data_IF_591232687508
#
_entry.id   IF_591232687508
#
_cell.length_a   1.000
_cell.length_b   1.000
_cell.length_c   1.000
_cell.angle_alpha   90.00
_cell.angle_beta   90.00
_cell.angle_gamma   90.00
#
_symmetry.space_group_name_H-M   'P 1'
#
loop_
_entity.id
_entity.type
_entity.pdbx_description
1 polymer ?
#
# COMPACT_ATOMS: atom_id res chain seq x y z
N UNK A 1 -29.24 3.11 -32.69
CA UNK A 1 -29.89 1.09 -33.15
C UNK A 1 -29.45 0.53 -31.72
N UNK A 2 -30.03 -0.44 -31.39
CA UNK A 2 -30.03 -0.89 -30.45
C UNK A 2 -28.80 -2.24 -30.80
N UNK A 3 -28.00 -3.05 -30.19
CA UNK A 3 -27.35 -4.08 -30.74
C UNK A 3 -28.22 -5.53 -30.76
N UNK A 4 -27.51 -6.54 -31.52
CA UNK A 4 -28.29 -7.67 -31.93
C UNK A 4 -27.92 -8.48 -30.73
N UNK A 5 -28.60 -9.56 -30.41
CA UNK A 5 -29.50 -10.50 -29.07
C UNK A 5 -28.22 -11.95 -29.48
N UNK A 6 -27.64 -12.36 -28.63
CA UNK A 6 -27.07 -13.76 -28.77
C UNK A 6 -27.57 -15.10 -28.10
N UNK A 7 -28.87 -14.99 -28.22
CA UNK A 7 -29.80 -15.71 -27.53
C UNK A 7 -31.44 -15.87 -27.85
N UNK A 8 -31.87 -17.20 -27.94
CA UNK A 8 -33.05 -17.47 -27.79
C UNK A 8 -33.55 -18.31 -27.38
N UNK A 9 -34.78 -17.43 -26.66
CA UNK A 9 -35.42 -17.89 -25.47
C UNK A 9 -36.62 -18.95 -25.65
N UNK A 10 -37.02 -20.36 -25.53
CA UNK A 10 -37.82 -20.92 -25.99
C UNK A 10 -38.69 -21.34 -24.22
N UNK A 11 -39.84 -20.71 -24.63
CA UNK A 11 -40.83 -20.92 -23.31
C UNK A 11 -41.44 -22.28 -23.34
N UNK A 12 -41.58 -23.21 -21.92
CA UNK A 12 -42.53 -23.78 -21.89
C UNK A 12 -43.19 -24.08 -20.70
N UNK A 13 -44.78 -24.55 -21.35
CA UNK A 13 -46.05 -24.18 -20.12
C UNK A 13 -46.09 -24.96 -18.85
N UNK A 14 -45.85 -24.15 -17.65
CA UNK A 14 -45.81 -23.97 -16.23
C UNK A 14 -47.27 -24.51 -16.16
N UNK A 15 -46.97 -25.78 -15.83
CA UNK A 15 -48.04 -26.63 -15.55
C UNK A 15 -49.14 -26.60 -14.04
N UNK A 16 -48.60 -26.26 -13.38
CA UNK A 16 -49.07 -25.66 -11.60
C UNK A 16 -48.40 -24.82 -11.17
N UNK A 17 -48.97 -23.74 -10.34
CA UNK A 17 -48.15 -23.29 -9.68
C UNK A 17 -48.93 -23.09 -7.87
N UNK A 18 -48.13 -23.87 -7.04
CA UNK A 18 -48.94 -23.83 -5.88
C UNK A 18 -48.18 -22.81 -5.20
N UNK A 19 -49.03 -22.01 -3.94
CA UNK A 19 -48.74 -21.14 -3.00
C UNK A 19 -48.02 -22.02 -1.91
N UNK A 20 -46.67 -21.76 -1.83
CA UNK A 20 -45.63 -22.91 -0.71
C UNK A 20 -45.54 -21.46 1.16
N UNK A 21 -46.03 -20.17 0.81
CA UNK A 21 -45.68 -19.71 1.86
C UNK A 21 -45.00 -17.93 1.04
N UNK A 22 -44.75 -17.06 1.75
CA UNK A 22 -44.11 -15.99 1.25
C UNK A 22 -43.26 -15.35 2.70
N UNK A 23 -41.67 -15.27 2.16
CA UNK A 23 -40.71 -14.89 2.82
C UNK A 23 -40.08 -13.71 1.99
N UNK A 24 -39.38 -12.49 2.80
CA UNK A 24 -38.83 -11.75 2.38
C UNK A 24 -37.37 -12.45 1.85
N UNK A 25 -37.04 -11.54 0.18
CA UNK A 25 -36.28 -11.79 -0.19
C UNK A 25 -35.59 -11.28 -1.25
N UNK A 26 -33.98 -10.50 -0.89
CA UNK A 26 -33.66 -9.28 -1.46
C UNK A 26 -32.29 -9.93 -2.21
N UNK A 27 -32.42 -9.72 -3.88
CA UNK A 27 -31.30 -9.63 -4.86
C UNK A 27 -29.97 -8.74 -5.32
N UNK A 28 -29.17 -9.28 -5.48
CA UNK A 28 -28.17 -9.03 -6.27
C UNK A 28 -27.93 -9.29 -7.46
N UNK A 29 -27.92 -8.71 -8.79
CA UNK A 29 -27.76 -9.34 -10.19
C UNK A 29 -26.56 -8.95 -10.75
N UNK A 30 -25.61 -9.78 -10.97
CA UNK A 30 -24.32 -9.54 -11.72
C UNK A 30 -24.27 -9.78 -13.08
N UNK A 31 -23.93 -9.16 -14.20
CA UNK A 31 -23.94 -9.61 -15.19
C UNK A 31 -23.65 -10.60 -16.30
N UNK A 32 -24.18 -11.42 -16.78
CA UNK A 32 -23.42 -12.55 -16.95
C UNK A 32 -22.81 -14.14 -16.37
N UNK A 33 -23.50 -14.18 -15.42
CA UNK A 33 -23.50 -15.33 -14.30
C UNK A 33 -24.60 -15.48 -13.51
N UNK A 34 -25.23 -16.69 -14.14
CA UNK A 34 -26.57 -17.00 -12.83
C UNK A 34 -26.02 -18.16 -12.12
N UNK A 35 -25.92 -17.26 -11.05
CA UNK A 35 -25.04 -17.57 -9.76
C UNK A 35 -26.60 -17.71 -8.76
N UNK A 36 -27.12 -18.20 -8.19
CA UNK A 36 -28.08 -17.97 -7.45
C UNK A 36 -27.52 -18.45 -5.73
N UNK A 37 -27.79 -17.34 -5.13
CA UNK A 37 -27.56 -18.10 -3.48
C UNK A 37 -28.60 -17.46 -2.78
N UNK A 38 -29.77 -18.91 -2.50
CA UNK A 38 -30.80 -18.33 -2.35
C UNK A 38 -30.61 -19.70 -0.72
N UNK A 39 -31.04 -18.81 0.23
CA UNK A 39 -30.98 -19.33 1.69
C UNK A 39 -29.51 -19.85 2.44
N UNK A 40 -28.65 -18.62 1.94
CA UNK A 40 -27.17 -18.66 2.51
C UNK A 40 -26.66 -17.48 2.86
N UNK A 41 -25.07 -17.88 2.92
CA UNK A 41 -24.42 -16.49 3.74
C UNK A 41 -23.12 -16.99 2.87
N UNK A 42 -22.66 -15.72 2.24
CA UNK A 42 -21.43 -16.01 1.27
C UNK A 42 -20.38 -15.26 1.78
N UNK A 43 -19.22 -15.30 2.24
CA UNK A 43 -18.22 -14.14 2.47
C UNK A 43 -16.88 -14.02 1.21
N UNK A 44 -16.58 -13.45 0.80
CA UNK A 44 -15.14 -13.63 0.59
C UNK A 44 -14.55 -12.46 0.49
N UNK A 45 -13.11 -13.03 1.09
CA UNK A 45 -12.10 -12.20 1.43
C UNK A 45 -10.60 -12.25 0.99
N UNK A 46 -9.75 -11.75 1.18
CA UNK A 46 -8.34 -11.72 0.68
C UNK A 46 -7.85 -12.09 1.79
N UNK A 47 -7.83 -12.80 2.20
CA UNK A 47 -7.01 -14.15 3.60
C UNK A 47 -5.85 -13.02 3.98
N UNK A 48 -5.40 -12.51 4.87
CA UNK A 48 -4.28 -11.88 5.26
C UNK A 48 -3.47 -12.28 6.97
N UNK A 49 -4.53 -13.08 7.27
CA UNK A 49 -4.29 -13.63 8.58
C UNK A 49 -4.90 -14.68 9.01
N UNK A 50 -4.21 -15.73 9.99
CA UNK A 50 -4.53 -16.74 10.29
C UNK A 50 -6.29 -16.67 11.17
N UNK A 51 -6.45 -14.91 11.76
CA UNK A 51 -7.48 -15.01 12.84
C UNK A 51 -8.20 -13.99 12.36
N UNK A 52 -8.14 -14.00 10.69
CA UNK A 52 -8.96 -12.83 9.59
C UNK A 52 -10.38 -13.32 10.09
N UNK A 53 -11.82 -12.64 9.71
CA UNK A 53 -13.02 -12.76 9.58
C UNK A 53 -13.02 -14.35 9.29
N UNK A 54 -13.17 -14.84 8.36
CA UNK A 54 -13.36 -16.07 7.47
C UNK A 54 -12.39 -17.11 8.55
N UNK A 55 -10.95 -16.83 8.99
CA UNK A 55 -10.38 -17.49 10.01
C UNK A 55 -11.00 -17.72 11.56
N UNK A 56 -11.49 -16.85 12.27
CA UNK A 56 -12.32 -16.92 12.86
C UNK A 56 -13.98 -17.37 13.13
N UNK A 57 -14.44 -17.23 11.63
CA UNK A 57 -15.59 -18.20 11.81
C UNK A 57 -15.63 -19.54 11.78
N UNK A 58 -14.11 -19.84 10.72
CA UNK A 58 -13.99 -21.60 10.38
C UNK A 58 -13.39 -22.32 11.94
N UNK A 59 -13.00 -21.61 12.57
CA UNK A 59 -12.51 -21.72 13.88
C UNK A 59 -13.39 -21.92 14.89
N UNK A 60 -14.42 -21.22 15.06
CA UNK A 60 -15.84 -21.05 16.10
C UNK A 60 -16.74 -21.62 15.80
N UNK A 61 -17.35 -21.81 14.32
CA UNK A 61 -18.14 -22.29 13.77
C UNK A 61 -17.87 -23.47 12.36
N UNK A 62 -16.91 -24.02 13.35
CA UNK A 62 -16.36 -25.32 11.89
C UNK A 62 -17.42 -26.14 10.85
N UNK A 63 -18.40 -26.14 11.77
CA UNK A 63 -19.83 -26.74 10.76
C UNK A 63 -20.89 -26.23 10.46
N UNK A 64 -21.08 -24.88 10.59
CA UNK A 64 -21.79 -24.09 9.96
C UNK A 64 -20.76 -23.61 8.43
N UNK A 65 -19.39 -23.40 9.01
CA UNK A 65 -18.76 -22.85 7.28
C UNK A 65 -18.24 -23.75 6.84
N UNK A 66 -18.39 -23.57 5.72
CA UNK A 66 -17.37 -24.88 4.70
C UNK A 66 -16.77 -23.79 3.53
N UNK A 67 -15.17 -23.74 4.05
CA UNK A 67 -14.21 -23.21 3.10
C UNK A 67 -13.60 -23.48 2.11
N UNK A 68 -14.14 -22.60 1.08
CA UNK A 68 -13.89 -23.16 -0.14
C UNK A 68 -12.30 -22.14 -1.03
N UNK A 69 -11.52 -22.87 -1.37
CA UNK A 69 -10.26 -22.62 -1.69
C UNK A 69 -9.99 -22.42 -2.81
N UNK A 70 -9.21 -21.76 -4.30
CA UNK A 70 -8.71 -21.74 -5.26
C UNK A 70 -7.60 -21.20 -5.50
N UNK A 71 -6.89 -21.89 -5.36
CA UNK A 71 -5.11 -20.97 -5.01
C UNK A 71 -4.43 -20.65 -6.37
N UNK A 72 -3.77 -20.04 -6.63
CA UNK A 72 -3.58 -19.06 -8.06
C UNK A 72 -2.61 -20.12 -8.54
N UNK A 73 -1.97 -20.79 -7.78
CA UNK A 73 -1.12 -22.16 -8.48
C UNK A 73 -1.25 -23.56 -7.71
N UNK A 74 -1.78 -24.28 -8.17
CA UNK A 74 -1.67 -25.62 -7.04
C UNK A 74 -0.67 -26.14 -6.79
N UNK A 75 -0.68 -26.32 -5.29
CA UNK A 75 0.57 -26.75 -4.73
C UNK A 75 -0.12 -28.23 -4.08
N UNK A 76 0.83 -29.20 -3.46
CA UNK A 76 0.86 -30.14 -2.24
C UNK A 76 0.53 -29.30 -1.15
N UNK A 77 -0.42 -30.10 -0.46
CA UNK A 77 -0.62 -29.36 0.58
C UNK A 77 -1.70 -28.13 1.27
N UNK A 78 -2.18 -27.89 -0.12
CA UNK A 78 -3.11 -26.24 -0.40
C UNK A 78 -3.78 -26.76 -0.76
N UNK A 79 -5.43 -26.64 -0.11
CA UNK A 79 -6.40 -26.78 -0.36
C UNK A 79 -6.93 -26.18 -1.55
N UNK A 80 -7.40 -27.34 -2.82
CA UNK A 80 -7.86 -26.74 -4.05
C UNK A 80 -8.66 -27.51 -4.67
N UNK A 81 -10.38 -26.61 -4.40
CA UNK A 81 -11.98 -26.79 -4.92
C UNK A 81 -11.68 -27.84 -6.12
N UNK A 82 -10.92 -27.15 -7.00
CA UNK A 82 -10.64 -27.85 -8.40
C UNK A 82 -10.05 -28.89 -8.78
N UNK A 83 -8.96 -29.79 -7.66
CA UNK A 83 -8.53 -31.09 -7.41
C UNK A 83 -6.98 -30.94 -8.97
N UNK A 84 -6.57 -29.60 -8.60
CA UNK A 84 -5.67 -29.32 -10.15
C UNK A 84 -4.25 -30.18 -9.37
N UNK A 85 -4.07 -30.80 -10.45
CA UNK A 85 -2.45 -31.32 -10.46
C UNK A 85 -1.50 -30.45 -9.75
N UNK A 86 -0.63 -30.23 -8.79
CA UNK A 86 0.50 -29.67 -8.60
C UNK A 86 1.39 -28.87 -9.66
N UNK A 87 1.10 -27.44 -9.66
CA UNK A 87 1.87 -26.89 -10.58
C UNK A 87 0.92 -26.31 -11.91
N UNK A 88 -0.56 -26.62 -11.40
CA UNK A 88 -1.68 -25.89 -12.45
C UNK A 88 -1.84 -24.62 -12.08
N UNK A 89 -2.00 -23.75 -12.92
CA UNK A 89 -2.39 -22.34 -12.90
C UNK A 89 -3.88 -22.11 -12.89
N UNK A 90 -4.47 -21.03 -12.10
CA UNK A 90 -5.72 -20.83 -11.88
C UNK A 90 -6.06 -20.22 -13.46
N UNK A 91 -7.63 -20.73 -14.16
CA UNK A 91 -7.82 -20.07 -15.13
C UNK A 91 -8.32 -18.27 -14.87
N UNK A 92 -7.66 -17.45 -14.88
CA UNK A 92 -8.20 -16.15 -14.36
C UNK A 92 -8.70 -15.27 -15.54
N UNK A 93 -10.17 -14.75 -14.48
CA UNK A 93 -10.72 -14.00 -15.37
C UNK A 93 -9.98 -12.74 -16.12
N UNK A 94 -8.82 -12.21 -15.70
CA UNK A 94 -8.31 -11.50 -16.30
C UNK A 94 -7.18 -11.52 -17.75
N UNK A 95 -6.86 -12.89 -17.35
CA UNK A 95 -6.18 -13.41 -18.12
C UNK A 95 -4.59 -13.87 -17.54
N UNK A 96 -4.48 -13.61 -17.03
CA UNK A 96 -3.69 -13.57 -15.70
C UNK A 96 -2.82 -14.91 -16.67
N UNK A 97 -0.82 -15.33 -16.64
CA UNK A 97 -0.78 -16.16 -17.00
C UNK A 97 0.09 -16.80 -16.33
N UNK A 98 0.78 -17.98 -16.02
CA UNK A 98 1.62 -19.06 -15.13
C UNK A 98 3.15 -18.14 -14.86
N UNK A 99 3.28 -16.87 -15.74
CA UNK A 99 4.60 -15.88 -15.88
C UNK A 99 4.08 -15.12 -14.84
N UNK A 100 2.55 -14.52 -15.46
CA UNK A 100 2.41 -12.77 -14.66
C UNK A 100 2.06 -13.64 -12.82
N UNK A 101 1.71 -14.95 -12.52
CA UNK A 101 1.62 -15.27 -11.33
C UNK A 101 2.99 -15.13 -10.73
N UNK A 102 4.30 -16.26 -11.27
CA UNK A 102 5.32 -15.97 -10.95
C UNK A 102 5.91 -14.42 -10.37
N UNK A 103 5.35 -13.33 -11.71
CA UNK A 103 6.14 -12.27 -11.24
C UNK A 103 5.46 -11.56 -10.05
N UNK A 104 4.32 -11.95 -10.05
CA UNK A 104 3.31 -11.62 -8.99
C UNK A 104 3.95 -11.99 -7.42
N UNK A 105 4.25 -13.19 -7.57
CA UNK A 105 5.24 -13.69 -6.45
C UNK A 105 6.53 -13.03 -6.30
N UNK A 106 7.29 -13.22 -6.78
CA UNK A 106 8.30 -12.54 -6.75
C UNK A 106 7.99 -10.77 -6.05
N UNK A 107 7.20 -10.10 -6.56
CA UNK A 107 6.42 -8.46 -6.06
C UNK A 107 6.01 -8.72 -5.02
N UNK A 108 5.28 -9.66 -4.53
CA UNK A 108 4.58 -9.75 -3.31
C UNK A 108 5.81 -10.59 -2.17
N UNK A 109 6.83 -11.16 -2.61
CA UNK A 109 7.28 -11.94 -1.68
C UNK A 109 6.58 -13.32 -1.06
N UNK A 110 7.24 -13.96 -0.02
CA UNK A 110 6.41 -15.59 -0.13
C UNK A 110 5.07 -15.42 0.78
N UNK A 111 5.67 -14.69 1.90
CA UNK A 111 4.07 -14.39 3.07
C UNK A 111 3.04 -13.87 2.14
N UNK A 112 3.33 -12.80 1.72
CA UNK A 112 2.04 -12.13 0.85
C UNK A 112 1.31 -13.19 -0.46
N UNK A 113 2.14 -13.35 -0.76
CA UNK A 113 2.35 -14.75 -1.57
C UNK A 113 1.00 -15.76 -1.30
N UNK A 114 1.42 -16.38 -0.10
CA UNK A 114 1.10 -17.28 0.17
C UNK A 114 -0.85 -17.41 0.80
N UNK A 115 -0.45 -15.71 1.60
CA UNK A 115 -2.00 -15.37 2.33
C UNK A 115 -3.10 -14.93 0.88
N UNK A 116 -2.37 -14.04 -0.33
CA UNK A 116 -3.97 -13.35 -1.18
C UNK A 116 -3.92 -14.03 -2.27
N UNK A 117 -2.53 -15.01 -2.53
CA UNK A 117 -2.59 -15.43 -3.66
C UNK A 117 -2.97 -17.16 -3.47
N UNK A 118 -2.70 -18.13 -2.26
CA UNK A 118 -2.47 -19.03 -2.37
C UNK A 118 -3.99 -19.79 -1.14
N UNK A 119 -4.30 -18.53 -0.59
CA UNK A 119 -5.24 -18.59 0.47
C UNK A 119 -5.22 -19.45 1.52
N UNK A 120 -3.92 -19.46 2.08
CA UNK A 120 -3.54 -19.73 2.86
C UNK A 120 -2.19 -18.98 3.83
N UNK A 121 -2.88 -18.20 4.38
CA UNK A 121 -2.36 -17.42 5.27
C UNK A 121 -1.13 -18.08 6.56
N UNK A 122 -0.32 -17.86 6.47
CA UNK A 122 0.32 -18.40 8.08
C UNK A 122 0.76 -17.42 8.70
N UNK A 123 0.73 -18.01 10.37
CA UNK A 123 1.27 -17.41 11.43
C UNK A 123 2.78 -16.95 10.75
N UNK A 124 3.17 -16.13 11.11
CA UNK A 124 4.62 -15.51 11.01
C UNK A 124 5.50 -16.90 11.61
N UNK A 125 6.07 -17.69 11.27
CA UNK A 125 7.08 -18.62 11.64
C UNK A 125 8.62 -17.97 11.59
N UNK A 126 9.42 -18.08 12.96
CA UNK A 126 10.37 -17.07 12.97
C UNK A 126 10.57 -15.39 12.96
N UNK A 127 11.34 -15.00 12.55
CA UNK A 127 11.59 -13.25 12.69
C UNK A 127 10.84 -12.61 11.57
N UNK A 128 9.74 -11.72 12.28
CA UNK A 128 8.95 -11.05 11.09
C UNK A 128 9.45 -10.36 10.06
N UNK A 129 11.01 -9.56 10.51
CA UNK A 129 11.77 -8.70 9.39
C UNK A 129 13.05 -9.56 9.73
N UNK A 130 13.96 -9.98 8.53
CA UNK A 130 15.79 -10.84 8.39
C UNK A 130 16.31 -9.90 8.08
N UNK A 131 17.26 -9.90 9.12
CA UNK A 131 18.63 -9.22 9.02
C UNK A 131 19.02 -9.06 7.47
N UNK A 132 18.76 -10.39 6.98
CA UNK A 132 19.47 -10.54 5.25
C UNK A 132 18.79 -10.06 4.24
N UNK A 133 17.22 -9.45 4.52
CA UNK A 133 16.95 -8.49 3.58
C UNK A 133 17.32 -7.37 3.85
N UNK A 134 17.81 -6.96 4.86
CA UNK A 134 18.66 -5.37 5.21
C UNK A 134 20.02 -5.59 4.50
N UNK A 135 20.65 -6.57 4.75
CA UNK A 135 21.94 -6.77 3.92
C UNK A 135 21.81 -6.87 2.60
N UNK A 136 21.01 -7.52 1.97
CA UNK A 136 20.59 -7.87 0.51
C UNK A 136 20.11 -6.43 -0.38
N UNK A 137 19.55 -5.81 0.67
CA UNK A 137 18.98 -4.55 -0.19
C UNK A 137 19.65 -3.04 0.05
N UNK A 138 20.74 -3.62 1.07
CA UNK A 138 21.55 -1.94 1.13
C UNK A 138 21.53 -1.35 0.51
N UNK A 139 21.23 -0.24 0.28
CA UNK A 139 21.91 1.29 -0.32
C UNK A 139 23.40 1.72 0.27
N UNK A 140 23.94 1.89 -0.25
CA UNK A 140 25.26 2.76 -0.43
C UNK A 140 24.98 4.52 0.25
N UNK A 141 24.35 4.65 -0.25
CA UNK A 141 24.22 6.36 0.59
C UNK A 141 22.71 6.45 -0.02
N UNK A 142 22.02 7.73 0.29
CA UNK A 142 20.77 8.07 0.12
C UNK A 142 20.38 8.37 -1.45
N UNK A 143 19.92 7.98 -2.16
CA UNK A 143 19.04 8.19 -3.51
C UNK A 143 19.04 10.09 -4.01
N UNK A 144 20.04 10.05 -5.03
CA UNK A 144 20.34 11.55 -5.32
C UNK A 144 19.16 12.13 -6.14
N UNK A 145 17.83 10.93 -6.43
CA UNK A 145 16.75 11.60 -7.63
C UNK A 145 15.41 11.35 -6.68
N UNK A 146 15.54 11.78 -5.40
CA UNK A 146 14.06 11.43 -4.99
C UNK A 146 13.26 12.46 -5.35
N UNK A 147 11.95 11.68 -5.94
CA UNK A 147 11.27 12.07 -6.18
C UNK A 147 10.36 12.71 -4.99
N UNK A 148 10.15 12.47 -3.81
CA UNK A 148 9.44 13.01 -2.59
C UNK A 148 10.67 11.87 -1.38
N UNK A 149 10.29 12.85 -0.07
CA UNK A 149 10.91 13.01 1.25
C UNK A 149 10.14 13.17 2.27
N UNK A 150 9.76 12.26 3.18
CA UNK A 150 8.91 12.34 4.43
C UNK A 150 9.45 11.79 5.55
N UNK A 151 9.37 13.02 6.46
CA UNK A 151 10.26 12.52 7.97
C UNK A 151 8.59 11.84 8.39
N UNK A 152 8.80 10.79 9.20
CA UNK A 152 7.86 10.03 9.68
C UNK A 152 8.11 10.11 11.10
N UNK A 153 7.22 10.43 12.22
CA UNK A 153 7.26 10.20 13.11
C UNK A 153 6.36 9.45 14.41
N UNK A 154 6.82 8.57 14.69
CA UNK A 154 6.00 8.01 15.91
C UNK A 154 6.18 8.32 17.30
N UNK A 155 5.15 9.20 17.73
CA UNK A 155 5.22 10.53 19.07
C UNK A 155 5.57 9.42 20.34
N UNK A 156 6.83 9.81 21.50
CA UNK A 156 6.08 10.08 22.59
C UNK A 156 5.00 10.62 23.14
N UNK A 157 3.78 10.22 24.40
CA UNK A 157 2.87 10.66 24.89
C UNK A 157 2.89 10.58 26.47
N UNK A 158 3.51 9.86 27.00
CA UNK A 158 3.91 9.66 28.57
C UNK A 158 4.59 10.66 29.17
N UNK A 159 5.47 11.67 28.38
CA UNK A 159 6.13 12.73 29.33
C UNK A 159 7.51 12.15 29.80
N UNK A 160 7.67 11.18 30.02
CA UNK A 160 9.06 10.23 30.56
C UNK A 160 9.80 10.11 29.65
N UNK A 161 9.47 10.73 28.77
CA UNK A 161 11.00 10.48 27.82
C UNK A 161 11.01 8.85 26.58
N UNK A 162 9.73 8.43 26.86
CA UNK A 162 9.84 7.33 26.21
C UNK A 162 10.53 7.62 24.81
N UNK A 163 10.66 6.57 23.91
CA UNK A 163 11.35 6.57 22.26
C UNK A 163 10.47 7.08 21.74
N UNK A 164 10.60 8.17 20.55
CA UNK A 164 10.16 8.41 19.81
C UNK A 164 10.83 8.19 18.30
N UNK A 165 9.58 7.81 17.53
CA UNK A 165 10.10 6.88 15.87
C UNK A 165 10.47 8.16 15.26
N UNK A 166 11.65 8.49 14.49
CA UNK A 166 12.30 9.58 13.71
C UNK A 166 12.81 9.12 12.95
N UNK A 167 11.95 8.94 11.20
CA UNK A 167 12.71 8.63 10.69
C UNK A 167 12.77 9.40 9.22
N UNK A 168 13.61 9.86 8.11
CA UNK A 168 13.64 10.46 7.01
C UNK A 168 13.19 9.03 5.65
N UNK A 169 12.43 9.38 5.18
CA UNK A 169 12.29 8.41 3.85
C UNK A 169 12.21 9.00 2.89
N UNK A 170 12.71 8.34 1.73
CA UNK A 170 12.85 8.87 0.55
C UNK A 170 12.01 8.16 -1.00
N UNK A 171 11.05 8.94 -1.80
CA UNK A 171 11.03 7.88 -2.49
C UNK A 171 11.26 7.76 -4.04
N UNK A 172 12.23 6.75 -4.77
CA UNK A 172 12.92 7.11 -5.61
C UNK A 172 11.75 7.30 -7.07
N UNK A 173 12.32 7.69 -7.99
CA UNK A 173 11.18 7.61 -9.67
C UNK A 173 10.80 6.14 -9.83
N UNK A 174 11.83 4.76 -9.79
CA UNK A 174 11.27 3.72 -9.94
C UNK A 174 10.02 3.19 -8.06
N UNK A 175 10.20 3.73 -7.72
CA UNK A 175 8.87 3.40 -7.01
C UNK A 175 9.47 3.15 -5.57
N UNK A 176 10.66 3.37 -5.45
CA UNK A 176 11.27 2.51 -3.83
C UNK A 176 11.72 3.66 -2.86
N UNK A 177 11.20 2.88 -1.64
CA UNK A 177 11.57 4.14 -0.60
C UNK A 177 12.42 3.70 0.43
N UNK A 178 13.50 4.47 0.17
CA UNK A 178 14.96 4.45 1.04
C UNK A 178 15.09 4.88 2.25
N UNK A 179 14.97 4.30 3.75
CA UNK A 179 15.61 4.96 4.66
C UNK A 179 16.49 5.49 4.70
N UNK A 180 16.82 7.26 5.12
CA UNK A 180 17.78 7.83 4.78
C UNK A 180 18.44 8.47 5.85
N UNK A 181 17.51 8.64 6.89
CA UNK A 181 18.14 8.93 8.40
C UNK A 181 17.01 8.02 9.83
N UNK A 182 17.56 8.32 10.83
CA UNK A 182 17.17 7.90 11.55
C UNK A 182 17.60 8.98 12.85
N UNK A 183 16.67 9.56 13.69
CA UNK A 183 17.21 10.63 15.02
C UNK A 183 16.17 9.86 15.83
N UNK A 184 15.73 8.90 15.84
CA UNK A 184 14.68 8.62 16.99
C UNK A 184 15.35 8.28 18.42
N UNK A 185 14.72 9.13 19.48
CA UNK A 185 15.33 8.58 20.60
C UNK A 185 14.30 9.04 21.63
N UNK A 186 15.09 8.59 23.29
CA UNK A 186 13.52 9.03 24.57
C UNK A 186 13.82 10.59 23.80
N UNK A 187 12.40 11.15 24.24
CA UNK A 187 11.95 12.50 24.32
C UNK A 187 10.90 12.82 24.93
N UNK A 188 11.05 14.31 25.08
CA UNK A 188 9.85 14.50 25.49
C UNK A 188 8.35 15.04 23.92
N UNK A 189 7.06 15.41 24.30
CA UNK A 189 6.66 16.34 23.04
C UNK A 189 7.24 17.46 22.50
N UNK A 190 8.02 18.10 23.00
CA UNK A 190 8.17 19.35 22.14
C UNK A 190 9.38 19.02 21.61
N UNK A 191 10.10 17.91 22.31
CA UNK A 191 11.64 17.89 21.87
C UNK A 191 11.95 17.01 20.42
N UNK A 192 10.83 15.63 20.55
CA UNK A 192 10.57 15.43 18.96
C UNK A 192 10.01 15.89 17.95
N UNK A 193 8.87 16.90 18.46
CA UNK A 193 8.80 17.41 17.27
C UNK A 193 9.74 19.30 16.81
N UNK A 194 10.48 19.43 17.51
CA UNK A 194 11.94 20.37 16.93
C UNK A 194 13.23 19.29 16.31
N UNK A 195 13.19 18.12 16.64
CA UNK A 195 13.82 17.32 16.19
C UNK A 195 13.31 16.69 14.86
N UNK A 196 12.52 16.13 14.79
CA UNK A 196 11.30 16.06 13.01
C UNK A 196 11.48 17.40 12.60
N UNK A 197 11.28 18.36 12.30
CA UNK A 197 10.66 19.56 11.95
C UNK A 197 12.84 19.88 11.82
N UNK A 198 13.64 19.95 12.07
CA UNK A 198 14.85 19.76 11.86
C UNK A 198 15.30 18.88 11.39
N UNK A 199 15.49 17.47 11.06
CA UNK A 199 15.27 16.60 10.15
C UNK A 199 14.81 17.02 8.96
N UNK A 200 13.57 17.48 8.72
CA UNK A 200 12.75 17.45 7.93
C UNK A 200 13.27 18.88 7.02
N UNK A 201 14.03 19.81 7.48
CA UNK A 201 14.76 20.95 7.13
C UNK A 201 16.28 20.07 6.51
N UNK A 202 17.02 19.49 6.97
CA UNK A 202 18.09 18.92 6.94
C UNK A 202 18.08 17.76 5.26
N UNK A 203 16.74 16.93 5.20
CA UNK A 203 16.59 15.76 4.45
C UNK A 203 15.73 16.67 3.11
N UNK A 204 15.38 17.84 2.94
CA UNK A 204 14.82 18.81 2.11
C UNK A 204 13.31 17.93 2.46
N UNK A 205 12.74 17.48 3.24
CA UNK A 205 11.85 16.83 3.30
C UNK A 205 10.15 18.02 2.97
N UNK A 206 9.41 17.45 2.35
CA UNK A 206 8.05 17.77 1.54
C UNK A 206 7.05 17.68 2.66
N UNK A 207 6.82 16.92 3.76
CA UNK A 207 5.84 16.31 4.55
C UNK A 207 6.22 15.95 5.39
N UNK A 208 5.72 16.32 7.06
CA UNK A 208 5.92 15.32 8.25
C UNK A 208 4.71 14.52 8.76
N UNK A 209 4.61 13.19 8.59
CA UNK A 209 3.79 12.48 8.83
C UNK A 209 3.73 11.81 10.30
N UNK A 210 2.82 12.03 11.00
CA UNK A 210 2.48 11.67 12.25
C UNK A 210 2.11 10.56 12.82
N UNK A 211 2.16 9.75 13.01
CA UNK A 211 0.75 8.88 14.33
C UNK A 211 0.39 9.75 15.22
N UNK A 212 -1.07 9.22 14.65
CA UNK A 212 -1.81 10.37 15.95
C UNK A 212 -2.89 9.67 15.94
N UNK A 213 -3.04 8.70 16.61
CA UNK A 213 -4.58 7.38 17.10
C UNK A 213 -5.21 8.62 18.18
N UNK A 214 -4.28 8.89 18.97
CA UNK A 214 -4.22 9.40 20.26
C UNK A 214 -4.72 10.86 20.25
N UNK A 215 -4.14 11.91 19.96
CA UNK A 215 -3.83 13.25 19.62
C UNK A 215 -3.51 14.00 18.07
N UNK A 216 -4.22 13.45 17.26
CA UNK A 216 -3.98 14.10 16.16
C UNK A 216 -4.02 16.13 16.01
N UNK A 217 -5.45 16.59 16.80
CA UNK A 217 -5.09 18.24 16.79
C UNK A 217 -3.48 18.70 17.52
N UNK A 218 -3.45 17.99 18.47
CA UNK A 218 -1.87 18.36 18.91
C UNK A 218 -0.88 17.82 18.48
N UNK A 219 -0.83 16.97 17.93
CA UNK A 219 0.40 16.90 17.55
C UNK A 219 0.40 17.58 16.12
N UNK A 220 -0.85 17.37 15.16
CA UNK A 220 -0.49 18.44 13.92
C UNK A 220 -0.35 19.94 14.67
N UNK A 221 -0.72 20.34 16.04
CA UNK A 221 -0.12 21.84 16.12
C UNK A 221 1.07 21.68 16.80
N UNK A 222 1.59 21.14 17.17
CA UNK A 222 2.78 21.16 17.74
C UNK A 222 4.13 20.94 16.70
N UNK A 223 3.57 20.52 16.05
CA UNK A 223 4.78 20.24 14.15
C UNK A 223 4.55 21.67 13.67
N UNK A 224 3.15 22.41 13.46
CA UNK A 224 3.15 23.96 12.95
C UNK A 224 4.20 24.75 13.40
N UNK A 225 3.65 24.80 15.13
CA UNK A 225 3.95 25.57 15.89
C UNK A 225 5.83 25.22 15.55
N UNK A 226 6.63 24.28 16.09
CA UNK A 226 7.55 24.10 15.15
C UNK A 226 8.58 24.75 14.05
N UNK A 227 7.94 24.08 13.28
CA UNK A 227 8.10 24.40 11.54
C UNK A 227 8.14 26.39 11.24
N UNK A 228 7.04 26.83 12.41
CA UNK A 228 7.31 28.54 12.30
C UNK A 228 8.50 28.86 13.29
N UNK A 229 8.32 28.36 14.77
CA UNK A 229 9.71 29.04 15.19
C UNK A 229 11.50 28.39 14.25
N UNK A 230 11.33 27.40 13.46
CA UNK A 230 12.53 26.82 12.70
C UNK A 230 12.89 27.52 11.45
N UNK A 231 11.85 28.53 10.98
CA UNK A 231 11.67 29.65 9.82
C UNK A 231 11.69 28.76 8.51
N UNK A 232 10.77 27.67 8.59
CA UNK A 232 10.67 27.51 7.11
C UNK A 232 10.26 27.97 6.23
N UNK A 233 10.82 28.89 5.25
CA UNK A 233 9.60 29.66 3.98
C UNK A 233 9.26 28.68 3.18
N UNK A 234 10.02 27.14 2.80
CA UNK A 234 9.33 26.05 1.78
C UNK A 234 7.89 25.94 2.60
N UNK A 235 7.07 24.94 1.41
CA UNK A 235 5.86 24.75 2.15
C UNK A 235 6.11 23.01 2.44
N UNK A 236 5.75 22.57 3.87
CA UNK A 236 5.75 21.82 4.39
C UNK A 236 4.58 21.28 4.95
N UNK A 237 4.22 20.00 4.28
CA UNK A 237 2.88 19.82 4.67
C UNK A 237 2.84 18.64 6.31
N UNK A 238 2.02 19.15 7.08
CA UNK A 238 1.66 18.11 8.40
C UNK A 238 0.72 17.55 7.71
N UNK A 239 1.09 15.88 8.11
CA UNK A 239 -0.09 14.62 7.97
C UNK A 239 -0.28 14.28 9.42
N UNK A 240 -1.26 14.09 9.86
CA UNK A 240 -1.70 12.88 10.71
C UNK A 240 -2.14 12.13 10.08
N UNK A 241 -1.13 10.98 10.89
CA UNK A 241 -1.67 9.69 10.33
C UNK A 241 -2.52 8.68 11.28
N UNK A 242 -3.66 7.42 10.96
CA UNK A 242 -4.09 7.36 9.95
C UNK A 242 -4.66 8.28 9.13
N UNK A 243 -5.08 9.17 7.66
CA UNK A 243 -5.92 9.58 7.73
C UNK A 243 -7.41 9.31 7.67
N UNK A 244 -8.48 9.82 8.18
CA UNK A 244 -9.68 9.94 8.28
C UNK A 244 -10.70 9.24 7.86
N UNK A 245 -11.34 8.21 7.19
CA UNK A 245 -12.10 7.95 6.16
C UNK A 245 -11.59 6.97 5.64
N UNK A 246 -9.97 7.04 5.53
CA UNK A 246 -9.25 6.28 4.41
C UNK A 246 -8.99 4.88 4.26
N UNK A 247 -9.41 3.93 5.55
CA UNK A 247 -9.51 2.99 5.53
C UNK A 247 -7.54 2.03 6.56
N UNK A 248 -7.38 3.39 6.32
CA UNK A 248 -5.56 2.95 6.09
C UNK A 248 -5.24 3.03 8.10
N UNK A 249 -3.96 2.33 8.41
CA UNK A 249 -3.75 2.45 9.88
C UNK A 249 -4.62 1.40 10.63
N UNK A 250 -5.78 0.52 10.19
CA UNK A 250 -6.58 -0.49 10.76
C UNK A 250 -5.75 -1.58 11.20
N UNK A 251 -6.42 -2.30 11.95
CA UNK A 251 -6.00 -3.67 12.63
C UNK A 251 -5.05 -3.35 13.98
N UNK A 252 -4.10 -4.65 13.86
CA UNK A 252 -3.25 -4.73 15.14
C UNK A 252 -1.94 -3.77 14.05
N UNK A 253 -1.03 -3.97 15.01
CA UNK A 253 0.74 -3.52 14.75
C UNK A 253 0.93 -4.45 13.75
N UNK A 254 0.72 -6.16 13.61
CA UNK A 254 1.43 -6.86 12.65
C UNK A 254 0.43 -6.57 11.48
N UNK A 255 -0.83 -6.04 11.55
CA UNK A 255 -1.45 -5.91 10.25
C UNK A 255 -1.28 -4.54 9.34
N UNK A 256 -0.99 -3.45 10.13
CA UNK A 256 -0.58 -1.80 10.04
C UNK A 256 0.45 -2.57 9.25
N UNK A 257 1.63 -3.38 9.64
CA UNK A 257 2.80 -3.42 9.07
C UNK A 257 3.23 -4.00 7.96
N UNK A 258 1.88 -4.87 7.46
CA UNK A 258 1.99 -6.10 6.31
C UNK A 258 2.81 -5.15 5.06
N UNK A 259 2.44 -4.58 4.47
CA UNK A 259 2.33 -3.78 3.48
C UNK A 259 4.24 -3.31 3.52
N UNK A 260 4.78 -2.76 4.50
CA UNK A 260 6.11 -2.45 4.51
C UNK A 260 7.21 -3.80 4.74
N UNK A 261 6.38 -5.20 5.91
CA UNK A 261 7.16 -5.98 5.74
C UNK A 261 7.31 -6.73 4.40
N UNK A 262 6.57 -6.74 3.40
CA UNK A 262 6.67 -7.46 2.41
C UNK A 262 7.64 -6.29 1.46
N UNK A 263 7.13 -5.37 1.61
CA UNK A 263 8.12 -4.09 0.84
C UNK A 263 10.21 -4.45 1.27
N UNK A 264 10.45 -4.54 2.90
CA UNK A 264 11.20 -4.96 3.30
C UNK A 264 11.51 -6.27 2.62
N UNK A 265 11.29 -7.48 2.48
CA UNK A 265 11.34 -8.53 1.73
C UNK A 265 11.75 -8.84 0.53
N UNK A 266 11.22 -8.18 -0.18
CA UNK A 266 11.32 -7.62 -1.47
C UNK A 266 12.13 -6.80 -2.57
N UNK A 267 12.90 -5.81 -1.73
CA UNK A 267 13.58 -4.95 -2.04
C UNK A 267 12.95 -3.63 -2.33
N UNK A 268 11.40 -3.17 -2.32
CA UNK A 268 11.32 -2.05 -2.76
C UNK A 268 10.55 -0.91 -1.24
N UNK A 269 11.24 -1.03 -0.35
CA UNK A 269 11.48 -0.63 1.01
C UNK A 269 13.20 -0.93 1.47
N UNK A 270 13.96 0.30 1.58
CA UNK A 270 15.56 -0.11 1.70
C UNK A 270 16.26 0.46 2.90
N UNK A 271 17.44 0.55 3.19
CA UNK A 271 17.82 1.23 4.14
C UNK A 271 19.03 1.32 3.07
N UNK A 272 19.47 2.93 3.08
CA UNK A 272 20.46 4.13 3.03
C UNK A 272 21.80 4.22 4.29
N UNK A 273 22.50 3.26 4.35
CA UNK A 273 23.64 2.93 5.34
C UNK A 273 23.07 2.51 6.67
N UNK A 274 23.73 2.28 7.42
CA UNK A 274 23.62 1.51 8.40
C UNK A 274 22.74 1.84 9.55
N UNK A 275 21.67 1.08 10.16
CA UNK A 275 20.93 1.98 11.02
C UNK A 275 21.00 1.34 12.57
N UNK A 276 22.07 0.41 13.15
CA UNK A 276 22.36 -0.56 14.87
C UNK A 276 21.32 -0.40 15.37
N UNK A 277 20.54 0.40 15.62
CA UNK A 277 19.58 0.43 16.64
C UNK A 277 18.46 0.48 16.01
N UNK A 278 18.07 0.46 15.00
CA UNK A 278 17.10 0.13 14.12
C UNK A 278 16.81 -1.42 13.50
N UNK A 279 17.45 -1.58 13.02
CA UNK A 279 17.70 -2.38 12.32
C UNK A 279 17.65 -3.91 13.15
N UNK A 280 18.08 -3.55 14.55
CA UNK A 280 17.95 -4.31 15.86
C UNK A 280 16.51 -4.72 16.38
N UNK A 281 16.33 -3.56 16.45
CA UNK A 281 14.85 -3.39 17.06
C UNK A 281 13.76 -3.99 16.64
N UNK A 282 14.08 -3.50 14.69
CA UNK A 282 13.54 -4.28 14.02
C UNK A 282 13.11 -5.93 13.83
N UNK A 283 14.37 -6.14 13.61
CA UNK A 283 14.81 -7.51 13.43
C UNK A 283 14.44 -8.83 14.77
N UNK A 284 14.32 -8.43 15.84
CA UNK A 284 14.18 -8.81 17.56
C UNK A 284 12.33 -8.45 17.47
N UNK A 285 11.77 -7.71 17.00
CA UNK A 285 9.94 -7.72 17.18
C UNK A 285 9.39 -9.11 16.20
N UNK A 286 8.55 -9.54 17.38
CA UNK A 286 7.95 -10.90 17.33
C UNK A 286 6.21 -10.59 17.18
N UNK A 287 5.27 -11.20 16.75
CA UNK A 287 3.80 -10.91 16.57
C UNK A 287 3.59 -10.58 18.05
N UNK A 288 2.52 -10.37 18.42
CA UNK A 288 1.60 -9.91 19.80
C UNK A 288 2.79 -9.26 20.29
N UNK A 289 4.03 -8.94 20.35
CA UNK A 289 4.15 -7.06 21.00
C UNK A 289 4.60 -6.40 20.62
N UNK A 290 4.73 -5.42 21.40
CA UNK A 290 4.53 -4.08 21.13
C UNK A 290 5.64 -3.42 19.96
N UNK A 291 5.07 -2.69 19.02
CA UNK A 291 5.64 -2.52 17.90
C UNK A 291 6.85 -1.99 17.82
N UNK A 292 7.92 -1.91 18.20
CA UNK A 292 9.21 -0.34 17.86
C UNK A 292 8.82 1.21 17.82
N UNK A 293 9.04 1.59 18.37
CA UNK A 293 8.46 3.03 17.84
C UNK A 293 8.99 3.78 16.86
N UNK A 294 10.69 2.99 16.12
CA UNK A 294 11.08 3.33 14.93
C UNK A 294 10.63 2.84 13.90
N UNK A 295 9.80 1.76 13.81
CA UNK A 295 9.59 0.44 12.69
C UNK A 295 8.63 1.21 12.83
N UNK A 296 7.31 1.99 13.59
CA UNK A 296 6.24 2.60 13.32
C UNK A 296 6.21 3.40 12.83
N UNK A 297 7.03 4.28 13.03
CA UNK A 297 7.45 5.45 12.05
C UNK A 297 7.99 5.02 10.73
N UNK A 298 8.18 3.84 10.75
CA UNK A 298 8.71 3.68 8.98
C UNK A 298 7.30 3.35 8.77
N UNK A 299 6.69 2.87 9.33
CA UNK A 299 5.24 2.15 8.53
C UNK A 299 4.30 3.42 7.93
N UNK A 300 4.50 4.64 9.34
CA UNK A 300 3.41 5.59 8.51
C UNK A 300 4.71 6.15 7.55
N UNK A 301 6.09 6.08 7.22
CA UNK A 301 6.65 7.04 6.55
C UNK A 301 6.37 5.96 5.18
N UNK A 302 6.57 4.53 4.35
CA UNK A 302 5.91 4.27 3.80
C UNK A 302 4.88 4.24 3.71
N UNK A 303 4.06 4.13 4.05
CA UNK A 303 2.66 3.71 3.86
C UNK A 303 2.12 5.10 3.04
N UNK A 304 2.24 6.53 3.47
CA UNK A 304 2.74 8.30 2.93
C UNK A 304 3.42 8.33 1.25
N UNK A 305 4.28 7.58 1.19
CA UNK A 305 4.81 7.74 0.42
C UNK A 305 4.26 6.33 -1.00
N UNK A 306 4.21 5.06 -0.50
CA UNK A 306 3.18 4.50 -1.53
C UNK A 306 2.07 4.91 -1.85
N UNK A 307 1.33 5.56 -1.24
CA UNK A 307 0.08 6.27 -1.54
C UNK A 307 0.38 7.39 -2.43
N UNK A 308 1.64 8.22 -1.94
CA UNK A 308 2.08 9.30 -3.28
C UNK A 308 2.03 8.80 -4.96
N UNK A 309 2.29 7.13 -4.59
CA UNK A 309 3.01 6.84 -5.85
C UNK A 309 1.42 7.33 -6.60
N UNK A 310 1.68 7.20 -8.20
CA UNK A 310 0.61 8.02 -9.05
C UNK A 310 -0.41 9.15 -9.26
N UNK A 311 0.00 9.90 -7.73
CA UNK A 311 -0.55 11.03 -7.56
C UNK A 311 -0.20 12.32 -8.60
N UNK A 312 -0.54 12.98 -9.74
CA UNK A 312 -0.57 14.54 -10.14
C UNK A 312 -0.05 15.28 -9.53
N UNK A 313 1.24 15.68 -10.50
CA UNK A 313 2.09 17.08 -9.77
C UNK A 313 1.73 18.03 -10.64
N UNK A 314 1.22 19.19 -9.70
CA UNK A 314 0.70 20.16 -10.62
C UNK A 314 1.98 20.70 -10.25
N UNK A 315 2.84 21.33 -11.16
CA UNK A 315 3.54 22.61 -12.30
C UNK A 315 2.99 23.98 -11.69
N UNK A 316 3.67 24.55 -10.72
CA UNK A 316 2.99 26.07 -10.44
C UNK A 316 3.84 26.52 -10.52
N UNK A 317 4.00 26.62 -12.46
CA UNK A 317 5.19 27.85 -12.67
C UNK A 317 5.12 29.67 -11.78
N UNK A 318 6.46 29.89 -11.21
CA UNK A 318 7.05 31.07 -10.18
C UNK A 318 6.86 31.89 -11.25
N UNK A 319 5.79 32.62 -12.21
CA UNK A 319 5.93 33.97 -12.86
C UNK A 319 4.32 34.86 -13.18
N UNK A 320 3.45 33.92 -12.81
CA UNK A 320 2.67 34.83 -12.82
C UNK A 320 1.65 35.38 -11.92
N UNK A 321 2.23 36.49 -11.24
CA UNK A 321 1.31 37.50 -9.80
C UNK A 321 0.56 38.28 -11.04
N UNK A 322 -0.62 37.75 -11.26
CA UNK A 322 -1.58 38.53 -11.84
C UNK A 322 -1.77 39.52 -11.32
N UNK A 323 -1.46 41.21 -11.93
CA UNK A 323 -1.41 42.46 -11.17
C UNK A 323 -3.39 42.21 -11.71
N UNK A 324 -3.83 42.84 -10.85
CA UNK A 324 -5.13 43.69 -11.03
C UNK A 324 -6.21 43.63 -12.05
N UNK A 325 -7.28 43.02 -11.87
CA UNK A 325 -8.37 43.39 -12.95
C UNK A 325 -8.60 42.88 -14.69
N UNK A 326 -9.09 41.67 -14.47
CA UNK A 326 -9.60 41.13 -15.66
C UNK A 326 -9.77 39.91 -15.54
N UNK A 327 -11.03 39.30 -15.64
CA UNK A 327 -11.60 37.82 -15.53
C UNK A 327 -10.57 37.22 -17.21
N UNK A 328 -9.62 36.41 -17.00
CA UNK A 328 -9.56 35.58 -17.94
C UNK A 328 -10.45 33.70 -18.18
N UNK A 329 -11.28 33.51 -18.96
CA UNK A 329 -12.06 32.32 -19.80
C UNK A 329 -11.18 31.15 -20.00
N UNK A 330 -11.43 29.88 -19.08
CA UNK A 330 -10.50 28.75 -19.51
C UNK A 330 -10.64 28.62 -21.41
N UNK A 331 -9.82 28.81 -21.80
CA UNK A 331 -9.92 27.88 -23.15
C UNK A 331 -8.86 27.22 -22.76
N UNK A 332 -9.79 26.14 -23.31
CA UNK A 332 -9.60 24.25 -23.53
C UNK A 332 -8.75 24.42 -24.29
N UNK A 333 -7.39 23.74 -24.87
CA UNK A 333 -6.74 23.32 -25.56
C UNK A 333 -6.71 21.94 -25.65
N UNK A 334 -8.01 21.70 -27.14
CA UNK A 334 -7.60 20.70 -27.95
C UNK A 334 -7.07 21.09 -28.81
N UNK A 335 -6.13 20.16 -29.63
CA UNK A 335 -6.22 20.14 -31.15
C UNK A 335 -4.41 20.21 -31.57
N UNK A 336 -3.90 18.48 -31.48
CA UNK A 336 -3.12 18.39 -32.45
C UNK A 336 -2.97 19.00 -33.42
N UNK A 337 -1.61 19.39 -34.30
CA UNK A 337 -1.49 20.03 -35.30
C UNK A 337 -0.12 19.71 -36.14
N UNK A 338 0.21 18.67 -36.69
CA UNK A 338 0.98 18.54 -37.50
C UNK A 338 2.02 19.15 -38.22
N UNK A 339 3.26 19.73 -37.78
CA UNK A 339 4.50 20.06 -39.01
C UNK A 339 5.21 19.34 -38.68
N UNK A 340 5.61 18.59 -39.95
CA UNK A 340 7.05 17.84 -40.36
C UNK A 340 7.96 18.57 -40.62
N UNK A 341 9.18 18.12 -39.93
CA UNK A 341 10.66 18.97 -40.79
C UNK A 341 11.24 17.74 -41.90
N UNK A 342 11.61 18.23 -42.83
CA UNK A 342 11.93 17.84 -44.03
C UNK A 342 13.44 17.15 -44.30
N UNK A 343 13.98 16.04 -44.39
CA UNK A 343 15.06 15.32 -44.31
C UNK A 343 16.39 16.18 -43.55
N UNK A 344 17.00 15.60 -42.82
CA UNK A 344 18.48 15.73 -42.53
C UNK A 344 19.35 14.51 -42.73
N UNK A 345 20.05 14.76 -43.41
CA UNK A 345 20.76 13.19 -44.07
C UNK A 345 21.40 12.54 -43.31
N UNK A 346 21.60 10.82 -44.15
CA UNK A 346 22.04 9.74 -43.46
C UNK A 346 23.91 10.01 -43.41
N UNK A 347 24.27 10.08 -41.97
CA UNK A 347 25.32 10.15 -40.94
C UNK A 347 26.31 8.80 -40.60
N UNK A 348 25.42 7.77 -40.53
CA UNK A 348 25.44 6.54 -39.50
C UNK A 348 25.71 5.52 -40.63
N UNK A 349 25.81 4.77 -41.95
CA UNK A 349 26.52 4.02 -42.58
C UNK A 349 27.63 4.11 -43.45
N UNK A 350 28.61 4.81 -42.37
CA UNK A 350 29.92 4.72 -42.75
C UNK A 350 30.81 4.04 -41.81
N UNK A 351 30.58 3.51 -40.54
CA UNK A 351 31.21 2.72 -39.47
C UNK A 351 31.14 1.27 -39.49
N UNK A 352 31.10 0.40 -40.76
CA UNK A 352 31.10 -0.71 -40.45
C UNK A 352 30.80 -1.46 -41.71
N UNK A 353 32.47 -2.11 -41.69
CA UNK A 353 32.98 -2.70 -42.70
C UNK A 353 32.04 -4.09 -43.06
#
# INVERSE_FOLDING_TARGET
>A
MPPLNTSTVTPEEVAEVVPAGVEDVFDIQVDRTENFIANGLVSHNTRWHEQDLAGMLLATEPDVWRRTNIPAVAQPGIPDVLGREPGAVMVSANGFTAEVFAARRRSSGERAWNAMYQGVPSAPEGDLIKQAWFDAWRLPCAPAGAVKTVVAVDPSDSGQGDEAGILAVSLTSEGVCAVIADVSAPMTSDAWAKAAVKLAVQVGASEIAVEAFAARETYSRVLREALKAEGVSRPVKVTAWPPKGSGRGGGDALARSSALLQALEVGTCRLAGRFDEFERAATTWQAGQHQPDRLAALVVGHDVLVHSIGQGWDFATPGDAVLEGGRPRLAAITGGGSTSPAPQGAWWEQQLG
#
